data_IF_225833996764
#
_entry.id   IF_225833996764
#
_cell.length_a   1.000
_cell.length_b   1.000
_cell.length_c   1.000
_cell.angle_alpha   90.00
_cell.angle_beta   90.00
_cell.angle_gamma   90.00
#
_symmetry.space_group_name_H-M   'P 1'
#
loop_
_entity.id
_entity.type
_entity.pdbx_description
1 polymer ?
#
# COMPACT_ATOMS: atom_id res chain seq x y z
N UNK A 1 -10.76 -6.80 16.49
CA UNK A 1 -9.51 -7.31 15.66
C UNK A 1 -10.13 -7.90 14.55
N UNK A 2 -9.68 -7.71 13.30
CA UNK A 2 -10.35 -8.69 12.15
C UNK A 2 -9.25 -9.96 12.78
N UNK A 3 -10.39 -11.03 12.99
CA UNK A 3 -9.87 -12.25 13.30
C UNK A 3 -9.26 -13.02 12.44
N UNK A 4 -7.76 -13.09 12.65
CA UNK A 4 -7.26 -14.29 11.82
C UNK A 4 -7.88 -15.51 11.34
N UNK A 5 -8.31 -16.32 10.46
CA UNK A 5 -9.21 -17.43 10.56
C UNK A 5 -7.80 -18.12 11.05
N UNK A 6 -6.48 -18.20 11.07
CA UNK A 6 -5.72 -19.53 12.14
C UNK A 6 -4.43 -18.68 12.55
N UNK A 7 -3.94 -18.83 13.59
CA UNK A 7 -3.03 -18.12 13.56
C UNK A 7 -1.91 -19.30 14.91
N UNK A 8 -1.22 -19.97 14.46
CA UNK A 8 -0.52 -20.88 14.92
C UNK A 8 1.04 -20.19 15.03
N UNK A 9 1.60 -20.86 16.52
CA UNK A 9 2.98 -20.30 17.08
C UNK A 9 3.43 -21.92 17.42
N UNK A 10 4.14 -22.34 17.08
CA UNK A 10 4.95 -23.94 17.02
C UNK A 10 6.52 -23.97 17.91
N UNK A 11 6.59 -24.12 19.17
CA UNK A 11 7.76 -23.84 19.29
C UNK A 11 8.16 -25.19 19.84
N UNK A 12 8.91 -25.30 20.56
CA UNK A 12 9.79 -26.89 21.02
C UNK A 12 9.81 -27.02 22.30
N UNK A 13 9.39 -25.72 23.22
CA UNK A 13 8.84 -25.49 24.32
C UNK A 13 7.29 -24.83 24.91
N UNK A 14 6.36 -25.97 25.00
CA UNK A 14 5.26 -25.16 24.38
C UNK A 14 4.58 -23.85 25.15
N UNK A 15 4.95 -23.71 26.06
CA UNK A 15 4.90 -22.82 27.35
C UNK A 15 5.72 -21.52 26.43
N UNK A 16 6.86 -21.25 25.80
CA UNK A 16 6.81 -20.12 25.08
C UNK A 16 6.09 -19.76 24.16
N UNK A 17 5.20 -20.62 23.29
CA UNK A 17 4.46 -20.23 22.10
C UNK A 17 3.73 -18.94 22.78
N UNK A 18 2.67 -18.93 23.79
CA UNK A 18 2.18 -17.52 23.80
C UNK A 18 2.82 -16.46 23.96
N UNK A 19 4.10 -16.14 24.25
CA UNK A 19 4.94 -15.01 24.58
C UNK A 19 4.96 -14.77 22.75
N UNK A 20 5.58 -15.70 22.17
CA UNK A 20 5.86 -15.48 20.83
C UNK A 20 4.45 -14.36 19.79
N UNK A 21 3.51 -15.52 20.05
CA UNK A 21 2.26 -14.77 19.25
C UNK A 21 1.91 -13.86 19.96
N UNK A 22 2.01 -13.18 21.19
CA UNK A 22 1.78 -11.81 21.47
C UNK A 22 2.69 -10.97 20.81
N UNK A 23 3.94 -11.17 20.53
CA UNK A 23 4.97 -10.15 20.22
C UNK A 23 4.22 -10.47 18.50
N UNK A 24 4.45 -11.34 17.82
CA UNK A 24 3.89 -11.76 16.50
C UNK A 24 2.30 -10.53 16.17
N UNK A 25 1.62 -10.75 16.66
CA UNK A 25 0.24 -9.90 17.11
C UNK A 25 0.78 -8.71 17.18
N UNK A 26 1.18 -8.06 18.19
CA UNK A 26 1.14 -6.47 18.38
C UNK A 26 1.99 -6.11 17.06
N UNK A 27 2.88 -6.83 16.64
CA UNK A 27 3.96 -5.97 15.25
C UNK A 27 2.56 -6.21 13.91
N UNK A 28 1.95 -6.84 13.97
CA UNK A 28 0.51 -7.00 12.99
C UNK A 28 0.18 -6.15 13.03
N UNK A 29 -0.59 -6.08 14.24
CA UNK A 29 -1.36 -4.49 14.76
C UNK A 29 -0.68 -3.46 14.76
N UNK A 30 0.40 -3.19 14.95
CA UNK A 30 1.34 -1.70 14.69
C UNK A 30 1.19 -1.67 13.31
N UNK A 31 1.57 -2.37 12.30
CA UNK A 31 1.87 -2.57 10.99
C UNK A 31 0.55 -2.07 10.36
N UNK A 32 -1.01 -2.37 10.76
CA UNK A 32 -2.27 -2.12 10.32
C UNK A 32 -2.73 -3.49 9.30
N UNK A 33 -1.71 -4.25 9.55
CA UNK A 33 -1.92 -6.00 9.22
C UNK A 33 -2.60 -6.46 9.14
N UNK A 34 -3.52 -6.79 10.40
CA UNK A 34 -4.66 -7.41 10.91
C UNK A 34 -6.01 -7.63 9.94
N UNK A 35 -6.18 -7.29 9.20
CA UNK A 35 -7.44 -7.38 8.38
C UNK A 35 -7.07 -7.61 6.88
N UNK A 36 -5.22 -7.30 6.61
CA UNK A 36 -4.88 -8.46 5.33
C UNK A 36 -4.57 -9.50 5.28
N UNK A 37 -4.07 -9.80 6.98
CA UNK A 37 -3.71 -11.46 7.10
C UNK A 37 -4.85 -12.36 7.55
N UNK A 38 -5.01 -13.39 6.29
CA UNK A 38 -6.14 -14.30 6.12
C UNK A 38 -5.44 -15.17 7.48
N UNK A 39 -4.11 -15.99 7.25
CA UNK A 39 -3.56 -16.98 8.45
C UNK A 39 -2.39 -17.15 8.32
N UNK A 40 -1.16 -17.16 9.59
CA UNK A 40 -0.80 -17.16 10.12
C UNK A 40 -0.11 -18.46 10.41
N UNK A 41 1.33 -18.75 10.48
CA UNK A 41 2.06 -19.48 10.84
C UNK A 41 3.56 -19.44 11.53
N UNK A 42 3.84 -19.47 12.53
CA UNK A 42 4.94 -19.17 12.85
C UNK A 42 6.06 -20.55 13.77
N UNK A 43 7.02 -21.01 12.80
CA UNK A 43 8.00 -22.13 13.67
C UNK A 43 9.02 -21.62 14.21
N UNK A 44 9.58 -22.40 15.36
CA UNK A 44 10.70 -21.21 15.78
C UNK A 44 11.37 -23.13 16.63
N UNK A 45 12.69 -23.06 16.42
CA UNK A 45 13.22 -24.17 17.18
C UNK A 45 14.50 -23.50 17.41
N UNK A 46 15.36 -23.30 18.57
CA UNK A 46 16.47 -23.04 18.35
C UNK A 46 17.37 -24.02 18.43
N UNK A 47 17.34 -24.96 19.15
CA UNK A 47 18.38 -25.79 18.77
C UNK A 47 18.40 -26.55 17.03
N UNK A 48 17.22 -26.19 16.45
CA UNK A 48 17.89 -26.32 15.06
C UNK A 48 18.32 -25.27 14.04
N UNK A 49 18.55 -23.99 14.81
CA UNK A 49 18.95 -22.91 14.60
C UNK A 49 17.51 -22.46 13.07
N UNK A 50 16.38 -22.83 13.76
CA UNK A 50 15.35 -22.89 12.57
C UNK A 50 14.07 -21.71 12.79
N UNK A 51 14.04 -20.79 12.03
CA UNK A 51 12.82 -19.86 12.13
C UNK A 51 11.96 -19.55 10.91
N UNK A 52 10.84 -19.83 11.31
CA UNK A 52 9.61 -19.80 9.57
C UNK A 52 8.67 -19.25 10.26
N UNK A 53 8.52 -18.13 8.84
CA UNK A 53 7.25 -17.84 9.15
C UNK A 53 6.49 -17.61 7.75
N UNK A 54 5.27 -18.30 8.03
CA UNK A 54 4.68 -18.13 6.46
C UNK A 54 3.30 -17.75 6.98
N UNK A 55 2.93 -16.88 6.12
CA UNK A 55 1.28 -16.23 5.98
C UNK A 55 0.88 -16.06 4.56
N UNK A 56 -0.24 -16.43 4.67
CA UNK A 56 -1.78 -16.32 3.77
C UNK A 56 -2.08 -14.65 3.74
N UNK A 57 -2.26 -14.16 2.23
CA UNK A 57 -3.01 -12.35 2.82
C UNK A 57 -4.14 -13.05 2.23
N UNK A 58 -5.19 -12.19 2.62
CA UNK A 58 -6.28 -11.57 1.65
C UNK A 58 -6.31 -11.10 0.97
N UNK A 59 -7.05 -11.30 -0.53
CA UNK A 59 -7.04 -10.49 -1.85
C UNK A 59 -6.27 -9.27 -1.77
N UNK A 60 -5.83 -9.01 -2.67
CA UNK A 60 -4.74 -7.62 -2.69
C UNK A 60 -5.71 -7.22 -3.80
N UNK A 61 -6.49 -5.79 -2.59
CA UNK A 61 -6.40 -4.64 -3.37
C UNK A 61 -6.38 -3.94 -4.60
N UNK A 62 -6.87 -3.98 -6.36
CA UNK A 62 -6.49 -3.73 -7.50
C UNK A 62 -5.35 -2.50 -7.38
N UNK A 63 -4.77 -2.12 -8.31
CA UNK A 63 -3.97 -0.41 -8.62
C UNK A 63 -5.27 0.19 -8.43
N UNK A 64 -5.13 2.05 -8.36
CA UNK A 64 -5.76 2.18 -8.37
C UNK A 64 -5.58 3.53 -9.42
N UNK A 65 -6.36 3.59 -10.53
CA UNK A 65 -5.95 4.60 -11.95
C UNK A 65 -6.62 5.91 -11.41
N UNK A 66 -6.10 6.83 -12.04
CA UNK A 66 -6.81 8.16 -12.06
C UNK A 66 -8.21 8.10 -12.68
N UNK A 67 -8.73 7.14 -13.40
CA UNK A 67 -9.90 7.42 -14.20
C UNK A 67 -11.23 6.24 -12.83
N UNK A 68 -10.76 5.90 -12.44
CA UNK A 68 -11.40 5.25 -10.96
C UNK A 68 -12.08 6.08 -10.07
N UNK A 69 -11.33 7.55 -9.95
CA UNK A 69 -11.92 8.31 -8.96
C UNK A 69 -11.65 10.00 -9.49
N UNK A 70 -11.44 10.09 -10.91
CA UNK A 70 -11.55 10.99 -11.34
C UNK A 70 -12.16 11.02 -12.55
N UNK A 71 -12.57 12.78 -13.31
CA UNK A 71 -13.01 12.08 -14.82
C UNK A 71 -11.86 13.67 -15.30
N UNK A 72 -11.68 12.99 -16.52
CA UNK A 72 -10.42 13.98 -16.98
C UNK A 72 -10.96 14.44 -18.46
N UNK A 73 -11.34 15.69 -18.81
CA UNK A 73 -11.62 16.15 -20.00
C UNK A 73 -10.82 17.25 -20.55
N UNK A 74 -11.17 17.69 -21.50
CA UNK A 74 -10.48 18.81 -21.92
C UNK A 74 -11.25 19.61 -21.60
N UNK A 75 -10.04 20.66 -21.25
CA UNK A 75 -10.67 22.43 -20.75
C UNK A 75 -10.87 23.60 -22.13
N UNK A 76 -11.49 24.50 -21.55
CA UNK A 76 -11.98 25.36 -22.52
C UNK A 76 -10.77 26.09 -22.81
N UNK A 77 -9.74 26.19 -22.14
CA UNK A 77 -8.35 26.78 -22.50
C UNK A 77 -7.68 25.86 -23.23
N UNK A 78 -6.61 26.37 -24.46
CA UNK A 78 -5.71 25.75 -25.31
C UNK A 78 -4.95 25.08 -24.27
N UNK A 79 -4.14 24.10 -24.72
CA UNK A 79 -3.15 23.10 -23.96
C UNK A 79 -3.90 22.78 -22.38
N UNK A 80 -5.69 23.22 -22.16
CA UNK A 80 -5.96 22.57 -20.68
C UNK A 80 -6.80 21.64 -20.28
N UNK A 81 -6.34 20.69 -19.81
CA UNK A 81 -6.68 19.32 -19.37
C UNK A 81 -7.78 19.88 -17.82
N UNK A 82 -8.79 19.17 -18.00
CA UNK A 82 -9.72 19.36 -16.55
C UNK A 82 -9.75 18.07 -16.16
N UNK A 83 -9.23 18.04 -14.51
CA UNK A 83 -9.29 16.63 -13.58
C UNK A 83 -10.23 16.76 -13.31
N UNK A 84 -11.48 16.70 -12.98
CA UNK A 84 -12.34 16.62 -12.00
C UNK A 84 -12.82 15.31 -10.72
N UNK A 85 -12.69 15.26 -9.71
CA UNK A 85 -12.17 14.38 -8.65
C UNK A 85 -13.56 13.70 -8.04
N UNK A 86 -13.60 12.90 -7.73
CA UNK A 86 -14.52 12.12 -7.17
C UNK A 86 -14.34 11.70 -5.75
N UNK A 87 -13.15 10.91 -5.44
CA UNK A 87 -12.61 10.62 -4.12
C UNK A 87 -11.73 11.31 -3.74
N UNK A 88 -11.22 11.65 -2.93
CA UNK A 88 -10.15 12.68 -2.24
C UNK A 88 -9.14 11.91 -1.73
N UNK A 89 -9.27 10.54 -1.42
CA UNK A 89 -8.64 9.98 -0.36
C UNK A 89 -7.22 10.41 -1.43
N UNK A 90 -7.74 10.05 -2.51
CA UNK A 90 -6.23 9.54 -3.42
C UNK A 90 -5.49 10.90 -4.00
N UNK A 91 -6.11 11.98 -3.80
CA UNK A 91 -5.94 13.78 -4.41
C UNK A 91 -4.05 13.98 -3.69
N UNK A 92 -3.98 13.95 -2.42
CA UNK A 92 -2.48 14.31 -2.30
C UNK A 92 -1.50 13.58 -2.66
N UNK A 93 -1.78 12.10 -3.45
CA UNK A 93 -1.13 11.18 -3.88
C UNK A 93 -0.73 11.94 -5.73
N UNK A 94 -2.05 12.05 -6.33
CA UNK A 94 -2.01 12.64 -7.74
C UNK A 94 -1.55 13.72 -7.64
N UNK A 95 -1.21 14.80 -7.03
CA UNK A 95 -0.72 16.49 -6.96
C UNK A 95 0.70 15.78 -7.24
N UNK A 96 1.64 14.61 -6.49
CA UNK A 96 2.55 14.82 -6.18
C UNK A 96 3.17 14.37 -7.13
N UNK A 97 2.31 12.98 -8.09
CA UNK A 97 2.30 12.50 -9.30
C UNK A 97 2.39 13.62 -10.53
N UNK A 98 1.83 14.36 -10.48
CA UNK A 98 1.61 15.53 -11.66
C UNK A 98 2.54 16.41 -11.69
N UNK A 99 3.03 16.89 -10.20
CA UNK A 99 3.78 17.80 -10.06
C UNK A 99 5.28 17.77 -10.59
N UNK A 100 5.56 15.88 -10.41
CA UNK A 100 6.70 15.51 -10.37
C UNK A 100 6.96 15.42 -11.89
N UNK A 101 6.04 15.32 -12.85
CA UNK A 101 5.51 14.82 -14.12
C UNK A 101 6.17 15.87 -14.83
N UNK A 102 4.89 17.04 -14.72
CA UNK A 102 4.51 18.30 -15.67
C UNK A 102 5.25 19.55 -15.02
N UNK A 103 5.63 19.46 -13.11
CA UNK A 103 6.25 20.48 -12.78
C UNK A 103 5.09 21.50 -12.15
N UNK A 104 5.57 21.99 -11.81
CA UNK A 104 4.22 22.87 -10.16
C UNK A 104 3.54 24.01 -10.93
N UNK A 105 4.30 24.85 -12.04
CA UNK A 105 3.79 26.01 -12.85
C UNK A 105 3.05 25.55 -13.86
N UNK A 106 2.61 24.26 -14.19
CA UNK A 106 1.76 23.46 -15.27
C UNK A 106 0.48 23.04 -14.83
N UNK A 107 0.39 23.21 -13.08
CA UNK A 107 -0.81 22.55 -12.35
C UNK A 107 -1.81 24.44 -11.45
N UNK A 108 -3.36 24.40 -11.67
CA UNK A 108 -3.55 24.66 -11.03
C UNK A 108 -5.06 24.25 -10.37
N UNK A 109 -4.98 24.65 -9.11
CA UNK A 109 -5.83 23.57 -8.14
C UNK A 109 -6.88 25.05 -7.69
N UNK A 110 -7.70 24.75 -8.94
CA UNK A 110 -9.11 26.34 -8.06
C UNK A 110 -9.95 25.69 -7.11
N UNK A 111 -10.20 24.58 -7.27
CA UNK A 111 -10.76 24.11 -5.95
C UNK A 111 -10.21 22.96 -5.61
N UNK A 112 -10.73 22.40 -4.27
CA UNK A 112 -10.53 21.02 -4.25
C UNK A 112 -10.64 19.69 -4.92
N UNK A 113 -11.60 19.57 -5.44
CA UNK A 113 -12.11 18.57 -6.40
C UNK A 113 -11.49 18.89 -7.43
N UNK A 114 -11.29 20.36 -8.28
CA UNK A 114 -11.01 19.94 -9.78
C UNK A 114 -9.09 20.66 -9.67
N UNK A 115 -8.72 20.15 -10.44
CA UNK A 115 -7.27 20.22 -11.31
C UNK A 115 -7.48 20.68 -12.65
N UNK A 116 -6.60 21.85 -12.62
CA UNK A 116 -6.45 22.25 -14.39
C UNK A 116 -4.99 21.82 -14.85
N UNK A 117 -4.77 21.21 -15.79
CA UNK A 117 -3.01 20.64 -15.85
C UNK A 117 -3.31 21.53 -17.54
N UNK A 118 -1.82 22.13 -17.81
CA UNK A 118 -1.65 23.02 -18.79
C UNK A 118 -0.55 21.93 -19.53
N UNK A 119 -0.90 21.53 -20.58
CA UNK A 119 -0.17 20.87 -21.70
C UNK A 119 0.02 21.17 -23.10
N UNK A 120 1.22 21.02 -23.48
CA UNK A 120 0.99 21.62 -25.47
C UNK A 120 0.47 20.51 -26.00
N UNK A 121 0.02 19.17 -25.93
CA UNK A 121 -0.66 17.90 -26.21
C UNK A 121 -1.62 17.33 -25.76
N UNK A 122 -3.03 18.09 -25.28
CA UNK A 122 -3.76 17.40 -24.36
C UNK A 122 -4.58 16.46 -24.75
N UNK A 123 -4.41 16.55 -25.93
CA UNK A 123 -5.13 14.58 -26.38
C UNK A 123 -4.35 13.27 -26.46
N UNK A 124 -3.33 13.69 -26.35
CA UNK A 124 -2.43 12.63 -26.31
C UNK A 124 -2.02 12.21 -24.78
N UNK A 125 -2.16 13.69 -23.94
CA UNK A 125 -2.31 12.93 -22.50
C UNK A 125 -3.14 12.79 -21.87
N UNK A 126 -4.59 12.70 -22.08
CA UNK A 126 -5.73 12.26 -21.61
C UNK A 126 -5.33 11.41 -21.56
N UNK A 127 -5.05 10.18 -22.36
CA UNK A 127 -5.16 8.74 -23.03
C UNK A 127 -3.80 8.00 -21.72
N UNK A 128 -3.07 8.81 -21.71
CA UNK A 128 -2.02 8.54 -20.63
C UNK A 128 -2.25 8.66 -19.07
N UNK A 129 -2.99 9.81 -18.92
CA UNK A 129 -3.89 10.16 -17.57
C UNK A 129 -4.64 9.67 -17.01
N UNK A 130 -5.93 9.13 -17.98
CA UNK A 130 -6.77 7.38 -17.56
C UNK A 130 -6.35 6.79 -16.91
N UNK A 131 -5.45 5.95 -17.65
CA UNK A 131 -4.43 4.80 -16.85
C UNK A 131 -3.21 5.31 -16.21
N UNK A 132 -2.81 6.25 -15.56
CA UNK A 132 -2.02 6.35 -14.58
C UNK A 132 -2.53 6.08 -13.26
N UNK A 133 -1.23 5.04 -13.03
CA UNK A 133 -1.42 4.17 -11.23
C UNK A 133 -1.04 5.21 -10.35
N UNK A 134 -2.29 5.92 -9.24
CA UNK A 134 -1.81 6.31 -8.44
C UNK A 134 -1.79 6.25 -7.28
N UNK A 135 -2.05 4.82 -6.92
CA UNK A 135 -1.83 4.16 -5.98
C UNK A 135 -1.75 2.44 -6.64
N UNK A 136 -1.08 2.19 -5.58
CA UNK A 136 -0.61 0.51 -5.89
C UNK A 136 -0.69 -0.41 -4.03
N UNK A 137 -1.34 -0.32 -3.60
CA UNK A 137 -2.45 -1.24 -2.87
C UNK A 137 -0.92 -2.54 -2.66
N UNK A 138 -0.54 -2.93 -3.74
CA UNK A 138 0.45 -4.38 -3.43
C UNK A 138 1.64 -4.10 -3.34
N UNK A 139 2.03 -2.62 -3.39
CA UNK A 139 3.59 -2.08 -3.10
C UNK A 139 3.53 -1.68 -1.63
N UNK A 140 2.33 -1.53 -0.95
CA UNK A 140 2.57 -0.98 0.29
C UNK A 140 2.36 -2.30 0.93
N UNK A 141 1.56 -3.20 0.69
CA UNK A 141 1.53 -4.81 1.41
C UNK A 141 2.68 -5.63 1.31
N UNK A 142 3.78 -5.60 0.14
CA UNK A 142 4.31 -6.14 0.30
C UNK A 142 5.59 -5.98 1.11
N UNK A 143 5.88 -4.48 0.79
CA UNK A 143 6.97 -3.59 1.89
C UNK A 143 6.44 -3.65 3.72
N UNK A 144 4.77 -4.06 3.58
CA UNK A 144 4.64 -4.44 5.22
C UNK A 144 4.96 -5.92 5.55
N UNK A 145 4.77 -6.68 4.68
CA UNK A 145 5.28 -7.86 4.95
C UNK A 145 6.73 -8.10 4.52
N UNK A 146 7.43 -7.58 4.67
CA UNK A 146 8.97 -7.49 4.51
C UNK A 146 9.16 -7.39 5.66
N UNK A 147 8.64 -6.35 6.15
CA UNK A 147 8.53 -5.70 7.47
C UNK A 147 8.68 -6.15 8.83
N UNK A 148 7.43 -6.42 8.59
CA UNK A 148 6.80 -7.75 9.51
C UNK A 148 7.27 -8.92 9.65
N UNK A 149 8.06 -9.72 8.71
CA UNK A 149 8.80 -11.02 9.07
C UNK A 149 10.17 -10.27 9.80
N UNK A 150 10.56 -8.99 8.82
CA UNK A 150 12.02 -8.72 10.21
C UNK A 150 11.78 -8.56 11.20
N UNK A 151 10.89 -8.02 11.92
CA UNK A 151 10.01 -7.25 13.12
C UNK A 151 10.04 -8.40 13.66
N UNK A 152 9.46 -9.46 13.13
CA UNK A 152 8.84 -11.19 13.76
C UNK A 152 10.15 -11.97 14.54
N UNK A 153 11.11 -12.05 13.34
CA UNK A 153 12.35 -12.74 13.41
C UNK A 153 12.78 -12.95 14.54
N UNK A 154 13.52 -13.58 15.75
CA UNK A 154 14.04 -13.53 17.10
C UNK A 154 15.47 -12.38 16.40
N UNK A 155 15.73 -12.07 17.72
CA UNK A 155 17.32 -11.51 17.66
C UNK A 155 18.28 -11.86 16.53
N UNK A 156 18.61 -12.84 17.42
CA UNK A 156 19.90 -13.95 17.01
C UNK A 156 19.50 -14.37 15.62
N UNK A 157 18.50 -14.32 15.05
CA UNK A 157 18.46 -14.16 13.39
C UNK A 157 18.10 -13.31 12.22
N UNK A 158 18.52 -11.66 12.96
CA UNK A 158 18.79 -10.39 12.44
C UNK A 158 20.13 -10.45 11.82
N UNK A 159 20.07 -10.14 11.13
CA UNK A 159 21.27 -9.77 9.77
C UNK A 159 21.32 -8.46 10.05
N UNK A 160 22.38 -7.50 10.46
CA UNK A 160 22.72 -6.23 10.94
C UNK A 160 23.68 -5.58 9.92
#
# INVERSE_FOLDING_TARGET
>A
MATLEKFVVETTVEEEAPPYRKIVSDIISDLGMAGRIAKIKVAIRPEDSLFQLVAVVRGVLPQVILKDFAEIQKGDHEGEILITISVEKHLPRLLQILWDRYGRDSLEQPDRWTISLFVDNPEEEIGSLENLVVDDPRRTLKSNLADMAIRVAPEGFRVR
#
